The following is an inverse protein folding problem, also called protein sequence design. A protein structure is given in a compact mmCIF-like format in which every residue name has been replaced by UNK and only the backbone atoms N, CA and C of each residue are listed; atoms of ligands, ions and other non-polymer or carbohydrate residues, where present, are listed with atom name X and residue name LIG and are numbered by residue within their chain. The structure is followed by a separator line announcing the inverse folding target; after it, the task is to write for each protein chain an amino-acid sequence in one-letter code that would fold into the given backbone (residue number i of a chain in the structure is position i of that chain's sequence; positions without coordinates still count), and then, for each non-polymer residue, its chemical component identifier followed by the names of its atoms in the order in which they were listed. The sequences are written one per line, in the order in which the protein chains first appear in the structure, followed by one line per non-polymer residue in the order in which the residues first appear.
data_IF_014914586755
#
_entry.id   IF_014914586755
#
_cell.length_a   1.000
_cell.length_b   1.000
_cell.length_c   1.000
_cell.angle_alpha   90.00
_cell.angle_beta   90.00
_cell.angle_gamma   90.00
#
_symmetry.space_group_name_H-M   'P 1'
#
loop_
_entity.id
_entity.type
_entity.pdbx_description
1 polymer ?
#
# COMPACT_ATOMS: atom_id res chain seq x y z
N UNK A 1 -25.52 21.83 29.40
CA UNK A 1 -25.48 21.51 27.99
C UNK A 1 -24.12 20.90 27.86
N UNK A 2 -24.41 19.83 27.78
CA UNK A 2 -23.09 19.13 26.69
C UNK A 2 -23.61 18.73 25.15
N UNK A 3 -23.27 19.72 24.50
CA UNK A 3 -22.79 19.24 22.95
C UNK A 3 -22.01 17.74 22.50
N UNK A 4 -22.31 16.78 22.91
CA UNK A 4 -21.06 16.05 22.41
C UNK A 4 -21.67 16.11 20.75
N UNK A 5 -19.82 16.45 20.06
CA UNK A 5 -20.25 16.83 18.74
C UNK A 5 -19.90 14.93 18.59
N UNK A 6 -20.83 14.82 17.72
CA UNK A 6 -21.29 13.47 17.00
C UNK A 6 -20.36 13.34 16.68
N UNK A 7 -19.20 13.38 16.15
CA UNK A 7 -18.60 12.91 14.69
C UNK A 7 -18.59 11.43 14.10
N UNK A 8 -18.55 11.57 12.83
CA UNK A 8 -18.96 10.24 12.04
C UNK A 8 -18.02 9.42 12.24
N UNK A 9 -18.34 8.45 12.85
CA UNK A 9 -17.57 6.95 13.11
C UNK A 9 -16.07 6.94 12.00
N UNK A 10 -16.19 7.00 10.98
CA UNK A 10 -15.44 6.84 9.96
C UNK A 10 -14.31 8.30 9.53
N UNK A 11 -15.11 9.28 10.02
CA UNK A 11 -14.24 10.17 10.03
C UNK A 11 -13.22 10.58 11.38
N UNK A 12 -13.72 9.87 12.67
CA UNK A 12 -12.99 9.19 13.66
C UNK A 12 -11.79 8.05 13.45
N UNK A 13 -12.23 7.21 12.38
CA UNK A 13 -11.47 5.95 12.00
C UNK A 13 -10.19 6.87 11.55
N UNK A 14 -10.48 7.17 10.12
CA UNK A 14 -9.76 8.13 9.09
C UNK A 14 -8.69 8.96 10.05
N UNK A 15 -9.08 10.29 11.21
CA UNK A 15 -8.49 10.78 11.86
C UNK A 15 -7.31 9.79 12.78
N UNK A 16 -7.41 8.82 13.41
CA UNK A 16 -6.65 8.03 13.63
C UNK A 16 -5.35 7.41 13.07
N UNK A 17 -5.66 7.24 11.50
CA UNK A 17 -4.73 6.76 10.64
C UNK A 17 -3.36 7.89 10.40
N UNK A 18 -3.45 9.34 10.86
CA UNK A 18 -2.82 9.93 10.97
C UNK A 18 -1.85 10.13 9.27
N UNK A 19 -3.06 10.11 8.60
CA UNK A 19 -2.74 10.28 7.10
C UNK A 19 -3.48 11.21 6.28
N UNK A 20 -2.92 12.01 5.34
CA UNK A 20 -3.68 12.40 4.68
C UNK A 20 -3.88 11.72 3.14
N UNK A 21 -4.61 11.20 2.63
CA UNK A 21 -5.23 10.16 1.18
C UNK A 21 -6.03 11.28 0.51
N UNK A 22 -5.78 11.73 -0.69
CA UNK A 22 -6.02 11.90 -1.74
C UNK A 22 -6.28 11.21 -2.92
N UNK A 23 -7.73 11.19 -3.45
CA UNK A 23 -7.86 10.80 -4.69
C UNK A 23 -6.65 11.29 -6.11
N UNK A 24 -6.02 10.78 -6.64
CA UNK A 24 -5.30 11.38 -7.71
C UNK A 24 -6.39 11.72 -9.23
N UNK A 25 -6.10 12.92 -9.25
CA UNK A 25 -6.77 13.15 -10.94
C UNK A 25 -6.34 12.03 -12.17
N UNK A 26 -7.46 11.53 -12.45
CA UNK A 26 -7.49 10.71 -13.83
C UNK A 26 -6.34 11.23 -14.85
N UNK A 27 -7.07 12.33 -15.08
CA UNK A 27 -6.31 13.36 -16.43
C UNK A 27 -4.79 13.86 -15.80
N UNK A 28 -4.37 13.87 -14.18
CA UNK A 28 -3.11 14.02 -13.83
C UNK A 28 -1.77 13.15 -14.66
N UNK A 29 -0.49 13.92 -15.10
CA UNK A 29 0.24 13.03 -15.19
C UNK A 29 1.05 12.64 -14.69
N UNK A 30 0.86 12.87 -13.41
CA UNK A 30 0.86 11.11 -12.19
C UNK A 30 -0.06 10.44 -12.40
N UNK A 31 -0.97 10.42 -12.60
CA UNK A 31 -1.89 9.45 -12.63
C UNK A 31 -1.66 8.35 -14.04
N UNK A 32 -1.37 9.34 -15.18
CA UNK A 32 -1.37 8.46 -16.28
C UNK A 32 0.46 7.63 -16.46
N UNK A 33 1.25 8.17 -15.64
CA UNK A 33 2.54 7.78 -15.36
C UNK A 33 2.28 6.08 -14.58
N UNK A 34 1.55 6.60 -12.99
CA UNK A 34 1.64 5.10 -12.60
C UNK A 34 0.31 4.22 -13.11
N UNK A 35 -0.31 4.62 -13.93
CA UNK A 35 -1.08 3.29 -14.84
C UNK A 35 -0.43 2.89 -16.02
N UNK A 36 0.42 3.62 -16.89
CA UNK A 36 1.44 3.08 -17.77
C UNK A 36 2.69 2.12 -16.96
N UNK A 37 3.05 2.17 -15.69
CA UNK A 37 3.84 1.65 -15.18
C UNK A 37 3.16 0.16 -14.61
N UNK A 38 1.62 0.45 -14.32
CA UNK A 38 0.98 -0.85 -14.16
C UNK A 38 0.72 -1.71 -15.15
N UNK A 39 0.18 -0.96 -16.28
CA UNK A 39 0.27 -1.84 -17.66
C UNK A 39 1.26 -2.32 -18.21
N UNK A 40 2.58 -2.19 -18.50
CA UNK A 40 3.54 -2.50 -18.81
C UNK A 40 4.03 -3.66 -17.60
N UNK A 41 3.47 -3.64 -16.61
CA UNK A 41 4.41 -5.05 -15.57
C UNK A 41 3.42 -6.00 -15.06
N UNK A 42 2.14 -5.40 -15.74
CA UNK A 42 1.29 -6.43 -15.14
C UNK A 42 0.31 -7.01 -16.67
N UNK A 43 -0.48 -8.03 -17.15
CA UNK A 43 -1.42 -7.88 -17.94
C UNK A 43 -2.69 -8.40 -16.58
N UNK A 44 -3.29 -7.51 -16.52
CA UNK A 44 -5.02 -7.28 -16.19
C UNK A 44 -5.47 -8.71 -16.55
N UNK A 45 -6.31 -9.75 -15.85
CA UNK A 45 -7.58 -10.21 -16.41
C UNK A 45 -8.85 -9.11 -16.71
N UNK A 46 -9.37 -9.54 -17.68
CA UNK A 46 -10.58 -8.55 -17.89
C UNK A 46 -11.52 -8.33 -16.60
N UNK A 47 -11.45 -8.99 -16.29
CA UNK A 47 -11.92 -8.92 -14.60
C UNK A 47 -11.32 -7.90 -13.08
N UNK A 48 -10.18 -7.47 -13.43
CA UNK A 48 -9.02 -6.83 -12.88
C UNK A 48 -8.76 -5.14 -13.86
N UNK A 49 -9.56 -4.13 -13.20
CA UNK A 49 -9.14 -2.86 -13.48
C UNK A 49 -8.97 -2.17 -12.44
N UNK A 50 -7.76 -1.18 -12.62
CA UNK A 50 -7.31 0.22 -11.90
C UNK A 50 -8.57 1.18 -11.46
N UNK A 51 -9.54 1.34 -10.82
CA UNK A 51 -10.69 2.39 -10.40
C UNK A 51 -10.19 3.29 -9.51
N UNK A 52 -9.04 3.28 -8.73
CA UNK A 52 -8.37 4.47 -8.24
C UNK A 52 -7.03 4.42 -7.66
N UNK A 53 -6.24 6.17 -8.01
CA UNK A 53 -5.12 6.20 -7.45
C UNK A 53 -4.80 6.90 -6.68
N UNK A 54 -4.29 6.76 -4.88
CA UNK A 54 -4.82 7.81 -4.18
C UNK A 54 -2.82 8.15 -3.99
N UNK A 55 -2.76 9.49 -3.48
CA UNK A 55 -1.28 9.93 -2.62
C UNK A 55 -1.76 9.46 -1.24
N UNK A 56 -0.58 9.80 -0.54
CA UNK A 56 -0.17 9.58 0.64
C UNK A 56 0.47 10.45 0.74
N UNK A 57 0.48 11.60 1.87
CA UNK A 57 1.27 12.16 2.58
C UNK A 57 1.85 11.38 4.03
N UNK A 58 3.15 11.92 4.57
CA UNK A 58 3.80 11.44 5.78
C UNK A 58 4.85 10.50 5.53
N UNK A 59 5.72 10.59 4.22
CA UNK A 59 6.78 9.87 3.79
C UNK A 59 7.80 10.57 4.22
N UNK A 60 8.77 10.02 4.83
CA UNK A 60 9.88 10.96 5.32
C UNK A 60 11.30 10.87 3.93
N UNK A 61 11.13 11.64 3.83
CA UNK A 61 12.40 11.51 2.30
C UNK A 61 13.57 11.55 2.85
N UNK A 62 13.99 10.37 2.46
CA UNK A 62 15.16 9.54 2.27
C UNK A 62 15.96 10.45 1.68
N UNK A 63 16.77 11.45 1.69
CA UNK A 63 18.09 11.93 0.71
C UNK A 63 18.93 11.14 0.55
N UNK A 64 19.68 11.32 -0.49
CA UNK A 64 21.15 10.71 -0.35
C UNK A 64 21.07 9.23 -0.89
N UNK A 65 19.78 8.76 -1.34
CA UNK A 65 20.08 7.06 -1.56
C UNK A 65 20.33 7.19 -2.71
N UNK A 66 21.23 6.46 -3.55
CA UNK A 66 21.96 5.98 -4.98
C UNK A 66 20.85 5.39 -5.54
N UNK A 67 20.45 4.94 -6.50
CA UNK A 67 19.22 4.30 -6.81
C UNK A 67 18.24 4.50 -6.70
N UNK A 68 17.26 5.77 -6.24
CA UNK A 68 16.16 5.69 -5.88
C UNK A 68 15.12 5.30 -6.89
N UNK A 69 14.41 4.02 -6.66
CA UNK A 69 13.10 3.77 -7.77
C UNK A 69 11.87 3.66 -6.66
N UNK A 70 11.00 3.85 -7.57
CA UNK A 70 9.37 3.34 -7.31
C UNK A 70 9.17 2.09 -7.98
N UNK A 71 8.80 1.47 -6.30
CA UNK A 71 8.81 0.01 -6.45
C UNK A 71 7.15 -0.64 -6.47
N UNK A 72 6.54 -1.78 -6.30
CA UNK A 72 5.34 -1.97 -5.70
C UNK A 72 5.15 -2.83 -4.42
N UNK A 73 4.49 -2.67 -3.79
CA UNK A 73 4.62 -3.60 -2.49
C UNK A 73 2.75 -3.98 -2.30
N UNK A 74 2.71 -5.77 -2.18
CA UNK A 74 1.40 -5.99 -2.13
C UNK A 74 0.81 -5.70 -0.30
N UNK A 75 -0.55 -5.31 -0.41
CA UNK A 75 -0.92 -5.53 1.06
C UNK A 75 -2.28 -6.28 1.24
N UNK A 76 -2.54 -7.41 2.02
CA UNK A 76 -3.68 -8.02 1.96
C UNK A 76 -4.48 -6.81 2.42
N UNK A 77 -5.84 -7.12 2.03
CA UNK A 77 -7.27 -6.07 3.10
C UNK A 77 -7.16 -5.77 4.29
N UNK A 78 -6.92 -6.62 5.02
CA UNK A 78 -7.05 -7.13 6.43
C UNK A 78 -5.89 -6.22 7.06
N UNK A 79 -4.80 -5.72 6.37
CA UNK A 79 -3.39 -4.86 6.68
C UNK A 79 -3.55 -3.57 6.37
N UNK A 80 -4.63 -3.66 5.33
CA UNK A 80 -4.17 -1.61 5.03
C UNK A 80 -4.22 -0.93 5.72
N UNK A 81 -5.40 -0.61 6.99
CA UNK A 81 -4.83 0.30 7.90
C UNK A 81 -3.74 -0.01 9.14
N UNK A 82 -3.06 -0.78 9.33
CA UNK A 82 -2.12 -1.14 10.12
C UNK A 82 -0.82 -0.60 9.05
N UNK A 83 -0.65 -0.61 8.17
CA UNK A 83 0.92 -0.12 7.03
C UNK A 83 -0.12 1.33 6.76
N UNK A 84 -1.27 1.67 6.69
CA UNK A 84 -1.57 3.03 6.83
C UNK A 84 -1.50 4.26 7.96
N UNK A 85 -1.59 3.65 8.87
CA UNK A 85 -0.88 3.76 10.05
C UNK A 85 0.49 3.77 10.66
N UNK A 86 1.17 2.87 10.80
CA UNK A 86 2.32 2.35 11.09
C UNK A 86 3.64 2.53 10.18
N UNK A 87 3.23 2.31 8.41
CA UNK A 87 3.75 2.95 7.54
C UNK A 87 4.22 1.08 7.57
N UNK A 88 5.60 0.42 6.44
CA UNK A 88 6.09 -0.17 6.57
C UNK A 88 7.02 -1.14 7.49
N UNK A 89 6.55 -2.10 8.12
CA UNK A 89 7.47 -2.45 9.57
C UNK A 89 7.95 -3.82 8.89
N UNK A 90 9.30 -3.90 9.09
CA UNK A 90 9.63 -5.36 9.57
C UNK A 90 9.31 -6.16 10.48
N UNK A 91 8.92 -7.66 10.31
CA UNK A 91 8.67 -9.05 11.15
C UNK A 91 9.47 -8.70 11.93
N UNK A 92 9.11 -8.70 13.39
CA UNK A 92 9.33 -8.50 14.83
C UNK A 92 10.63 -9.91 15.23
N UNK A 93 11.32 -9.51 15.88
CA UNK A 93 12.70 -10.06 16.44
C UNK A 93 12.06 -11.88 16.70
N UNK A 94 11.10 -12.06 17.51
CA UNK A 94 10.93 -13.57 17.93
C UNK A 94 9.72 -14.05 16.68
N UNK A 95 9.93 -13.24 15.45
CA UNK A 95 9.07 -14.26 14.27
C UNK A 95 10.13 -15.01 13.86
N UNK A 96 9.64 -16.63 13.38
CA UNK A 96 10.38 -17.95 12.74
C UNK A 96 11.10 -17.36 11.44
N UNK A 97 12.73 -17.23 11.31
CA UNK A 97 12.93 -16.71 9.94
C UNK A 97 12.31 -17.80 8.95
N UNK A 98 12.31 -19.06 9.23
CA UNK A 98 11.95 -19.75 8.57
C UNK A 98 10.95 -19.43 7.61
N UNK A 99 10.31 -18.17 7.97
CA UNK A 99 8.99 -17.57 6.74
C UNK A 99 9.77 -16.44 5.95
N UNK A 100 10.67 -16.36 5.94
CA UNK A 100 11.61 -15.16 4.76
C UNK A 100 12.81 -15.90 4.16
N UNK A 101 12.43 -15.96 2.86
CA UNK A 101 13.33 -16.26 2.24
C UNK A 101 14.90 -15.90 1.91
N UNK A 102 14.72 -14.63 2.02
CA UNK A 102 15.68 -13.78 2.45
C UNK A 102 15.75 -12.69 3.08
N UNK A 103 15.56 -13.05 4.62
CA UNK A 103 15.30 -13.02 5.98
C UNK A 103 14.19 -11.69 5.98
N UNK A 104 14.26 -11.23 7.65
CA UNK A 104 13.46 -10.32 8.19
C UNK A 104 13.67 -8.83 7.68
N UNK A 105 12.69 -8.42 6.46
CA UNK A 105 12.72 -6.64 6.00
C UNK A 105 11.73 -6.74 5.03
N UNK A 106 11.48 -5.55 4.70
CA UNK A 106 10.44 -5.25 3.33
C UNK A 106 11.25 -5.14 2.57
N UNK A 107 9.83 -5.80 1.63
CA UNK A 107 9.97 -6.78 0.45
C UNK A 107 9.66 -5.79 -0.63
N UNK A 108 9.78 -5.31 -1.59
CA UNK A 108 9.16 -4.77 -3.07
C UNK A 108 9.19 -5.52 -4.28
N UNK A 109 8.44 -5.34 -5.32
CA UNK A 109 8.34 -5.30 -6.71
C UNK A 109 8.38 -4.54 -8.00
N UNK A 110 9.51 -4.64 -9.13
CA UNK A 110 9.26 -3.72 -9.72
C UNK A 110 7.89 -4.31 -11.10
N UNK A 111 7.15 -5.27 -10.71
CA UNK A 111 6.22 -5.87 -11.29
C UNK A 111 4.82 -5.61 -10.63
N UNK A 112 4.07 -5.21 -11.03
CA UNK A 112 2.31 -4.91 -10.54
C UNK A 112 1.92 -6.64 -10.63
N UNK A 113 1.87 -6.90 -11.26
CA UNK A 113 1.41 -8.86 -10.90
C UNK A 113 1.99 -9.99 -9.92
N UNK A 114 3.37 -9.97 -9.63
CA UNK A 114 4.10 -10.12 -8.07
C UNK A 114 3.46 -9.53 -7.21
N UNK A 115 3.17 -7.74 -6.93
CA UNK A 115 2.67 -7.16 -5.59
C UNK A 115 0.92 -7.64 -5.98
N UNK A 116 0.13 -8.11 -6.86
CA UNK A 116 -0.89 -8.06 -6.65
C UNK A 116 -1.18 -9.55 -6.37
N UNK A 117 -0.15 -10.54 -6.60
CA UNK A 117 -0.23 -12.03 -6.32
C UNK A 117 -0.16 -11.76 -4.67
N UNK A 118 0.79 -10.79 -3.75
CA UNK A 118 1.01 -11.10 -2.67
C UNK A 118 0.16 -10.13 -1.57
N UNK A 119 -1.17 -9.51 -2.14
CA UNK A 119 -2.24 -8.47 -1.79
C UNK A 119 -3.35 -9.78 -2.09
N UNK A 120 -3.60 -10.41 -2.99
CA UNK A 120 -4.37 -11.74 -3.49
C UNK A 120 -4.26 -12.44 -2.31
N UNK A 121 -5.82 -12.81 -1.58
CA UNK A 121 -6.11 -14.31 -0.62
C UNK A 121 -5.76 -15.57 -1.60
N UNK A 122 -4.38 -15.72 -1.49
CA UNK A 122 -4.38 -17.65 -1.89
C UNK A 122 -5.33 -18.05 -0.27
N UNK A 123 -6.42 -18.62 -0.79
CA UNK A 123 -6.66 -19.65 -0.37
C UNK A 123 -5.85 -20.53 0.09
N UNK A 124 -5.23 -20.31 1.23
CA UNK A 124 -4.85 -21.56 2.08
C UNK A 124 -5.09 -22.49 1.89
N UNK A 125 -4.98 -23.44 1.20
CA UNK A 125 -5.04 -25.27 0.81
C UNK A 125 -4.95 -25.40 2.58
N UNK A 126 -5.91 -25.76 3.56
CA UNK A 126 -6.07 -26.53 4.36
C UNK A 126 -6.58 -27.76 3.71
#
# INVERSE_FOLDING_TARGET
RHRQTTVNPLDYAYKSLQVCIEPLGTESEEWMCLHKYISNTCRLTDDAAVHCIYSLDGGRQISDVPNKRLLFRGVKNERVLGTLKNGLTVAPSYAPDTEWKLGKGIYFSDQFSSALDEASVRASGR
#
